data_IF_580572273943
#
_entry.id   IF_580572273943
#
_cell.length_a   1.000
_cell.length_b   1.000
_cell.length_c   1.000
_cell.angle_alpha   90.00
_cell.angle_beta   90.00
_cell.angle_gamma   90.00
#
_symmetry.space_group_name_H-M   'P 1'
#
loop_
_entity.id
_entity.type
_entity.pdbx_description
1 polymer ?
#
# COMPACT_ATOMS: atom_id res chain seq x y z
N UNK A 1 5.99 -1.50 -6.88
CA UNK A 1 5.80 -0.13 -6.08
C UNK A 1 5.64 -0.11 -4.72
N UNK A 2 5.89 0.58 -3.97
CA UNK A 2 5.99 0.57 -2.47
C UNK A 2 4.93 1.36 -1.98
N UNK A 3 4.22 0.99 -0.42
CA UNK A 3 3.40 2.04 0.12
C UNK A 3 3.88 2.56 1.20
N UNK A 4 4.34 4.20 1.29
CA UNK A 4 4.88 4.76 2.26
C UNK A 4 4.43 5.94 2.18
N UNK A 5 3.64 6.03 3.55
CA UNK A 5 3.38 7.48 3.71
C UNK A 5 4.22 9.09 4.05
N UNK A 6 5.25 8.61 3.41
CA UNK A 6 5.91 9.84 3.50
C UNK A 6 6.63 10.34 2.10
N UNK A 7 6.88 11.50 2.07
CA UNK A 7 7.45 12.02 1.19
C UNK A 7 8.90 11.50 0.62
N UNK A 8 9.44 10.71 0.27
CA UNK A 8 10.22 10.20 -0.54
C UNK A 8 11.47 10.85 -1.05
N UNK A 9 10.93 11.75 -1.57
CA UNK A 9 11.85 12.38 -3.11
C UNK A 9 11.73 13.95 -2.10
N UNK A 10 11.13 14.22 -0.77
CA UNK A 10 11.30 15.93 -0.71
C UNK A 10 12.98 15.69 0.48
N UNK A 11 13.39 16.84 0.48
CA UNK A 11 14.76 17.34 1.19
C UNK A 11 14.00 18.97 2.44
N UNK A 12 13.69 18.45 3.39
CA UNK A 12 13.95 17.64 4.32
C UNK A 12 13.31 15.99 4.37
N UNK A 13 13.13 15.12 4.58
CA UNK A 13 12.04 14.01 5.00
C UNK A 13 11.14 14.60 5.25
N UNK A 14 9.87 14.04 5.05
CA UNK A 14 8.41 14.51 6.42
C UNK A 14 7.77 13.26 5.96
N UNK A 15 6.45 13.16 6.44
CA UNK A 15 5.54 12.34 6.66
C UNK A 15 4.58 13.37 5.44
N UNK A 16 3.87 12.75 4.87
CA UNK A 16 2.74 12.65 4.00
C UNK A 16 1.55 11.93 4.60
N UNK A 17 0.42 12.57 5.23
CA UNK A 17 -0.51 11.81 5.66
C UNK A 17 -1.86 11.52 4.80
N UNK A 18 -1.99 11.66 3.91
CA UNK A 18 -3.07 12.92 3.14
C UNK A 18 -3.80 10.86 2.58
N UNK A 19 -2.73 9.96 2.09
CA UNK A 19 -3.37 9.02 1.44
C UNK A 19 -3.62 8.38 2.68
N UNK A 20 -3.02 8.07 3.57
CA UNK A 20 -3.26 6.92 4.53
C UNK A 20 -4.42 7.58 5.85
N UNK A 21 -4.40 8.80 6.19
CA UNK A 21 -5.97 9.58 6.42
C UNK A 21 -6.96 9.17 5.81
N UNK A 22 -6.95 9.15 4.51
CA UNK A 22 -7.96 9.39 3.54
C UNK A 22 -8.31 7.45 3.80
N UNK A 23 -7.28 6.62 3.44
CA UNK A 23 -7.51 5.15 3.86
C UNK A 23 -8.32 4.93 4.73
N UNK A 24 -7.39 5.23 6.13
CA UNK A 24 -8.23 4.95 7.40
C UNK A 24 -9.51 5.42 7.91
N UNK A 25 -9.73 6.70 7.24
CA UNK A 25 -11.23 7.42 7.01
C UNK A 25 -12.24 6.74 6.89
N UNK A 26 -11.82 6.38 5.58
CA UNK A 26 -12.67 5.30 4.54
C UNK A 26 -13.15 4.23 4.98
N UNK A 27 -12.08 3.28 5.75
CA UNK A 27 -12.82 1.99 6.17
C UNK A 27 -13.46 2.32 7.47
N UNK A 28 -12.46 3.45 8.53
CA UNK A 28 -12.83 3.05 9.84
C UNK A 28 -14.49 4.31 10.20
N UNK A 29 -13.98 5.48 9.59
CA UNK A 29 -15.23 5.92 9.36
C UNK A 29 -16.76 5.77 8.58
N UNK A 30 -16.57 5.63 7.93
CA UNK A 30 -17.19 5.13 6.50
C UNK A 30 -17.43 3.76 6.09
N UNK A 31 -17.14 3.25 6.84
CA UNK A 31 -17.32 1.20 6.01
C UNK A 31 -16.66 0.42 5.05
N UNK A 32 -16.11 1.48 4.27
CA UNK A 32 -15.76 1.29 3.03
C UNK A 32 -14.60 0.30 3.17
N UNK A 33 -15.17 -0.93 1.89
CA UNK A 33 -13.97 -1.57 2.16
C UNK A 33 -13.04 -1.51 1.48
N UNK A 34 -11.56 -1.29 1.89
CA UNK A 34 -10.59 -1.23 1.38
C UNK A 34 -9.86 -2.43 0.83
N UNK A 35 -9.12 -2.66 -0.05
CA UNK A 35 -8.35 -3.59 -0.15
C UNK A 35 -7.05 -2.94 -0.75
N UNK A 36 -5.99 -3.67 0.01
CA UNK A 36 -4.81 -3.20 -1.12
C UNK A 36 -3.99 -4.14 -1.52
N UNK A 37 -3.18 -4.16 -2.59
CA UNK A 37 -2.67 -5.65 -3.05
C UNK A 37 -0.81 -4.57 -3.05
N UNK A 38 -0.17 -4.65 -2.61
CA UNK A 38 1.26 -3.82 -2.89
C UNK A 38 2.65 -4.83 -3.04
N UNK A 39 3.37 -4.37 -4.16
CA UNK A 39 4.18 -5.12 -4.33
C UNK A 39 5.58 -5.42 -3.41
N UNK A 40 5.69 -6.63 -3.41
CA UNK A 40 7.06 -7.29 -2.41
C UNK A 40 8.08 -8.01 -3.18
N UNK A 41 9.31 -7.28 -3.06
CA UNK A 41 9.68 -7.58 -3.86
C UNK A 41 11.75 -7.03 -3.25
N UNK A 42 13.04 -7.78 -3.75
CA UNK A 42 13.99 -7.69 -3.13
C UNK A 42 14.48 -5.99 -2.57
N UNK A 43 13.92 -5.17 -3.30
CA UNK A 43 14.12 -3.66 -3.22
C UNK A 43 13.15 -3.11 -2.39
N UNK A 44 11.95 -4.05 -1.41
CA UNK A 44 11.18 -2.88 -0.57
C UNK A 44 11.98 -2.40 0.28
N UNK A 45 11.27 -1.22 1.17
CA UNK A 45 11.82 -0.57 1.93
C UNK A 45 10.72 -1.30 3.35
N UNK A 46 11.36 -1.53 4.10
CA UNK A 46 11.60 -2.14 5.28
C UNK A 46 10.66 -1.15 6.43
N UNK A 47 10.08 -0.17 6.21
CA UNK A 47 9.51 0.69 6.82
C UNK A 47 7.71 0.59 6.25
N UNK A 48 8.04 0.24 5.00
CA UNK A 48 6.57 0.01 4.13
C UNK A 48 5.93 -0.84 5.02
N UNK A 49 6.45 -2.35 5.45
CA UNK A 49 5.67 -3.16 6.02
C UNK A 49 4.95 -2.59 7.38
N UNK A 50 5.84 -1.81 8.20
CA UNK A 50 5.21 -1.53 9.57
C UNK A 50 4.19 -0.29 9.31
N UNK A 51 3.91 0.44 7.95
CA UNK A 51 2.94 0.94 7.96
C UNK A 51 1.63 -0.11 7.05
N UNK A 52 2.25 -0.77 6.42
CA UNK A 52 1.20 -1.56 6.01
C UNK A 52 0.25 -2.02 7.21
N UNK A 53 1.39 -2.92 8.75
CA UNK A 53 0.94 -3.31 9.79
C UNK A 53 -0.28 -2.45 10.24
N UNK A 54 0.28 -0.92 10.35
CA UNK A 54 -0.67 -0.27 11.10
C UNK A 54 -1.77 0.10 10.48
N UNK A 55 -2.17 -0.31 9.51
CA UNK A 55 -3.51 -0.53 8.57
C UNK A 55 -4.00 -1.58 8.76
N UNK A 56 -3.35 -3.06 8.64
CA UNK A 56 -3.64 -3.91 9.08
C UNK A 56 -4.51 -4.53 10.49
N UNK A 57 -3.73 -3.87 11.72
CA UNK A 57 -4.05 -4.00 12.95
C UNK A 57 -5.54 -3.24 13.40
N UNK A 58 -5.93 -2.06 12.03
CA UNK A 58 -7.45 -1.61 12.12
C UNK A 58 -8.05 -2.44 11.88
N UNK A 59 -8.05 -3.80 11.76
CA UNK A 59 -9.15 -4.93 11.44
C UNK A 59 -9.76 -5.75 12.31
N UNK A 60 -8.66 -5.78 13.14
CA UNK A 60 -8.99 -6.17 14.73
C UNK A 60 -9.99 -5.33 15.75
N UNK A 61 -10.50 -6.12 16.67
CA UNK A 61 -11.00 -5.11 17.43
C UNK A 61 -10.11 -4.25 18.25
N UNK A 62 -10.79 -3.39 18.83
CA UNK A 62 -12.19 -2.69 19.04
C UNK A 62 -12.78 -2.40 17.50
N UNK A 63 -11.77 -1.91 16.45
CA UNK A 63 -12.27 -0.92 15.83
C UNK A 63 -12.71 -1.52 14.72
N UNK A 64 -12.85 -2.83 14.05
CA UNK A 64 -12.99 -3.56 12.81
C UNK A 64 -12.75 -3.01 11.47
N UNK A 65 -12.62 -1.98 11.16
CA UNK A 65 -12.15 -1.35 10.21
C UNK A 65 -12.15 -2.43 8.71
N UNK A 66 -12.86 -2.55 7.81
CA UNK A 66 -12.74 -3.17 6.70
C UNK A 66 -11.85 -3.31 5.68
N UNK A 67 -10.08 -3.01 6.24
CA UNK A 67 -9.44 -3.45 5.62
C UNK A 67 -8.28 -3.99 5.49
N UNK A 68 -8.02 -4.41 4.26
CA UNK A 68 -7.60 -5.91 3.91
C UNK A 68 -5.92 -5.40 3.25
N UNK A 69 -5.01 -6.02 3.51
CA UNK A 69 -3.44 -5.51 2.82
C UNK A 69 -3.24 -7.08 2.65
N UNK A 70 -2.80 -7.32 1.30
CA UNK A 70 -1.96 -8.77 0.64
C UNK A 70 -0.79 -7.93 -0.09
N UNK A 71 0.36 -8.75 0.22
CA UNK A 71 1.64 -8.61 -0.54
C UNK A 71 1.74 -9.42 -1.85
N UNK A 72 2.20 -8.69 -2.75
CA UNK A 72 1.89 -9.61 -4.28
C UNK A 72 3.52 -10.05 -4.41
N UNK A 73 4.00 -10.78 -4.88
CA UNK A 73 5.55 -11.15 -4.80
C UNK A 73 5.28 -11.90 -6.37
N UNK A 74 5.90 -11.71 -7.28
CA UNK A 74 6.01 -12.29 -8.46
C UNK A 74 7.39 -13.57 -8.61
N UNK A 75 6.86 -14.75 -8.92
CA UNK A 75 7.94 -15.46 -8.57
C UNK A 75 9.34 -15.52 -9.69
N UNK A 76 9.91 -15.78 -8.95
CA UNK A 76 11.13 -15.62 -9.88
C UNK A 76 12.03 -17.17 -10.47
N UNK A 77 11.53 -17.41 -11.65
CA UNK A 77 12.24 -18.73 -12.41
C UNK A 77 13.61 -18.74 -13.01
N UNK A 78 14.93 -19.11 -12.96
CA UNK A 78 15.55 -18.72 -13.80
C UNK A 78 16.12 -18.00 -13.40
N UNK A 79 16.88 -17.03 -14.45
CA UNK A 79 18.62 -15.99 -14.10
C UNK A 79 17.59 -14.80 -13.19
N UNK A 80 18.74 -13.72 -12.07
CA UNK A 80 18.15 -12.94 -11.90
C UNK A 80 18.04 -11.74 -12.75
N UNK A 81 17.17 -11.05 -13.14
CA UNK A 81 17.70 -9.68 -13.53
C UNK A 81 16.79 -8.51 -12.40
N UNK A 82 17.93 -7.64 -12.86
CA UNK A 82 18.56 -6.75 -11.98
C UNK A 82 17.12 -5.61 -11.71
N UNK A 83 16.50 -5.21 -10.86
CA UNK A 83 15.04 -4.80 -10.77
C UNK A 83 13.54 -5.06 -11.67
N UNK A 84 14.00 -6.19 -12.00
CA UNK A 84 13.10 -6.90 -12.66
C UNK A 84 11.71 -7.54 -11.26
N UNK A 85 11.05 -8.40 -11.64
CA UNK A 85 9.57 -9.23 -10.77
C UNK A 85 9.65 -8.02 -9.78
N UNK A 86 8.79 -7.40 -10.22
CA UNK A 86 8.17 -5.80 -9.51
C UNK A 86 7.11 -5.77 -10.31
N UNK A 87 5.56 -5.82 -9.22
CA UNK A 87 4.12 -4.91 -9.80
C UNK A 87 5.16 -3.50 -9.82
N UNK A 88 4.55 -2.80 -11.03
CA UNK A 88 4.70 -1.48 -10.56
C UNK A 88 3.48 -0.72 -11.32
N UNK A 89 2.21 -1.33 -11.12
CA UNK A 89 1.13 -0.70 -10.80
C UNK A 89 0.63 0.57 -10.29
N UNK A 90 -0.05 1.19 -10.71
CA UNK A 90 -0.61 2.53 -10.60
C UNK A 90 -1.91 2.93 -10.60
N UNK A 91 -2.66 1.85 -9.97
CA UNK A 91 -4.07 2.54 -10.32
C UNK A 91 -4.76 2.23 -8.72
N UNK A 92 -6.39 2.85 -8.85
CA UNK A 92 -7.23 2.83 -7.41
C UNK A 92 -8.47 2.28 -8.52
N UNK A 93 -9.52 1.56 -7.97
CA UNK A 93 -10.80 1.13 -8.30
C UNK A 93 -11.65 1.62 -7.02
N UNK A 94 -12.70 2.42 -7.90
CA UNK A 94 -14.10 2.27 -6.59
C UNK A 94 -15.32 2.11 -7.86
N UNK A 95 -16.32 1.96 -6.80
CA UNK A 95 -17.44 1.31 -7.63
C UNK A 95 -17.64 2.26 -8.69
N UNK A 96 -17.58 3.10 -8.77
CA UNK A 96 -17.75 4.98 -10.03
C UNK A 96 -16.84 4.68 -11.10
N UNK A 97 -15.50 4.90 -10.36
CA UNK A 97 -14.31 4.89 -10.93
C UNK A 97 -12.79 4.45 -11.28
N UNK A 98 -12.41 4.22 -12.13
CA UNK A 98 -10.95 3.79 -12.17
C UNK A 98 -9.76 4.85 -12.25
N UNK A 99 -8.97 5.27 -11.40
CA UNK A 99 -7.54 5.64 -11.93
C UNK A 99 -6.67 4.75 -12.54
N UNK A 100 -5.71 5.33 -13.46
CA UNK A 100 -4.60 4.78 -14.03
C UNK A 100 -3.75 5.76 -13.95
N UNK A 101 -2.40 5.55 -13.69
CA UNK A 101 -1.27 6.47 -13.83
C UNK A 101 -0.07 6.22 -14.05
N UNK A 102 0.72 7.20 -14.27
CA UNK A 102 2.02 6.63 -14.37
C UNK A 102 3.29 6.99 -12.94
#
# INVERSE_FOLDING_TARGET
MDYEPQCIYCNPKRLWPAIDEALRSAACDKGVTVRLLISCWRHSRQTMFVFLESLRVLRRRPLHCPIEVKLFVVPTEGREIPFAHVNHNKYMVTDRVAYVGT
#
